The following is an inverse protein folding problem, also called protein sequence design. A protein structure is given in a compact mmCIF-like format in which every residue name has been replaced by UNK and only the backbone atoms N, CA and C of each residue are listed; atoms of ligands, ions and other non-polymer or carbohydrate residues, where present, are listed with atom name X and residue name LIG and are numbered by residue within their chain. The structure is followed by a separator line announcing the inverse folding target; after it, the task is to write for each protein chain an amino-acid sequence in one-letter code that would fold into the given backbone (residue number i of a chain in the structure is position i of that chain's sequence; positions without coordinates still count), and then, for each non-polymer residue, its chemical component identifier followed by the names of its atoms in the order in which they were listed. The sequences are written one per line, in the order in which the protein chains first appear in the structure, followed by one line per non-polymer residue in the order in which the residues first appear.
data_IF_443612170290
#
_entry.id   IF_443612170290
#
_cell.length_a   1.000
_cell.length_b   1.000
_cell.length_c   1.000
_cell.angle_alpha   90.00
_cell.angle_beta   90.00
_cell.angle_gamma   90.00
#
_symmetry.space_group_name_H-M   'P 1'
#
loop_
_entity.id
_entity.type
_entity.pdbx_description
1 polymer ?
#
# COMPACT_ATOMS: atom_id res chain seq x y z
N UNK A 1 -31.48 -12.48 -15.72
CA UNK A 1 -30.58 -11.47 -16.54
C UNK A 1 -29.21 -12.10 -15.48
N UNK A 2 -27.94 -12.73 -16.37
CA UNK A 2 -27.02 -13.48 -15.39
C UNK A 2 -25.86 -12.16 -15.02
N UNK A 3 -25.61 -12.48 -13.37
CA UNK A 3 -24.93 -10.87 -12.81
C UNK A 3 -23.89 -11.17 -13.75
N UNK A 4 -23.69 -9.80 -13.72
CA UNK A 4 -21.78 -9.63 -14.51
C UNK A 4 -21.25 -10.12 -13.95
N UNK A 5 -20.03 -10.13 -15.08
CA UNK A 5 -18.68 -10.68 -15.08
C UNK A 5 -17.86 -9.95 -13.85
N UNK A 6 -17.15 -10.66 -12.73
CA UNK A 6 -16.45 -9.84 -12.49
C UNK A 6 -14.74 -9.80 -13.18
N UNK A 7 -14.77 -10.50 -13.19
CA UNK A 7 -13.32 -11.11 -14.21
C UNK A 7 -13.17 -10.73 -15.68
N UNK A 8 -13.56 -9.52 -15.83
CA UNK A 8 -13.66 -8.87 -17.57
C UNK A 8 -12.67 -8.88 -17.67
N UNK A 9 -12.18 -8.53 -19.46
CA UNK A 9 -11.21 -8.31 -19.73
C UNK A 9 -10.02 -7.15 -19.43
N UNK A 10 -10.95 -5.73 -19.00
CA UNK A 10 -10.16 -4.74 -18.31
C UNK A 10 -9.99 -4.67 -17.26
N UNK A 11 -10.85 -5.49 -16.21
CA UNK A 11 -10.75 -5.55 -14.91
C UNK A 11 -9.09 -6.32 -14.46
N UNK A 12 -9.18 -7.70 -15.55
CA UNK A 12 -7.74 -8.34 -15.75
C UNK A 12 -6.58 -7.57 -16.26
N UNK A 13 -6.54 -7.40 -16.97
CA UNK A 13 -5.56 -6.04 -17.31
C UNK A 13 -5.21 -5.13 -15.91
N UNK A 14 -6.25 -4.35 -15.44
CA UNK A 14 -5.80 -3.55 -14.54
C UNK A 14 -5.26 -4.46 -13.67
N UNK A 15 -5.34 -5.66 -12.89
CA UNK A 15 -5.36 -6.29 -11.85
C UNK A 15 -4.03 -7.28 -12.48
N UNK A 16 -3.68 -7.26 -13.76
CA UNK A 16 -2.29 -7.59 -13.96
C UNK A 16 -0.93 -6.70 -13.83
N UNK A 17 -1.55 -5.65 -14.52
CA UNK A 17 -0.56 -4.20 -14.35
C UNK A 17 -0.80 -3.90 -12.86
N UNK A 18 -1.46 -3.91 -12.72
CA UNK A 18 -0.59 -3.53 -11.08
C UNK A 18 -0.12 -4.58 -10.30
N UNK A 19 -0.10 -5.70 -10.73
CA UNK A 19 0.87 -7.29 -10.16
C UNK A 19 2.49 -6.93 -10.56
N UNK A 20 2.50 -6.26 -11.77
CA UNK A 20 3.58 -6.01 -12.34
C UNK A 20 4.21 -4.89 -11.95
N UNK A 21 3.47 -3.80 -11.66
CA UNK A 21 3.57 -2.50 -11.09
C UNK A 21 4.61 -3.23 -9.17
N UNK A 22 3.89 -3.53 -8.35
CA UNK A 22 4.54 -3.91 -6.84
C UNK A 22 5.74 -5.01 -7.38
N UNK A 23 5.47 -5.51 -8.54
CA UNK A 23 6.63 -6.52 -9.13
C UNK A 23 7.83 -6.37 -8.86
N UNK A 24 7.38 -5.50 -9.75
CA UNK A 24 8.88 -4.69 -10.35
C UNK A 24 9.93 -3.73 -9.61
N UNK A 25 9.13 -3.50 -8.77
CA UNK A 25 8.99 -2.65 -7.50
C UNK A 25 10.00 -3.45 -6.30
N UNK A 26 9.31 -3.87 -5.96
CA UNK A 26 9.61 -5.04 -5.07
C UNK A 26 10.98 -6.32 -5.33
N UNK A 27 10.84 -6.53 -6.46
CA UNK A 27 12.47 -7.41 -6.47
C UNK A 27 13.57 -7.06 -6.60
N UNK A 28 13.37 -5.19 -6.57
CA UNK A 28 14.50 -4.32 -6.43
C UNK A 28 15.08 -3.82 -4.70
N UNK A 29 13.86 -3.83 -3.94
CA UNK A 29 13.76 -2.98 -3.02
C UNK A 29 14.60 -3.58 -1.87
N UNK A 30 15.02 -4.88 -1.56
CA UNK A 30 15.62 -5.41 -0.98
C UNK A 30 17.33 -5.46 -0.71
N UNK A 31 17.04 -5.03 -2.19
CA UNK A 31 18.88 -5.45 -3.00
C UNK A 31 19.63 -3.83 -2.70
N UNK A 32 18.63 -2.66 -2.72
CA UNK A 32 19.45 -1.61 -2.11
C UNK A 32 19.99 -1.33 -1.40
N UNK A 33 19.83 -1.15 -0.02
CA UNK A 33 21.26 -1.29 1.00
C UNK A 33 22.56 -2.19 0.20
N UNK A 34 22.11 -3.23 -0.08
CA UNK A 34 23.28 -4.12 -0.16
C UNK A 34 23.93 -3.54 -1.52
N UNK A 35 23.14 -2.90 -2.66
CA UNK A 35 23.74 -2.04 -3.50
C UNK A 35 24.65 -1.00 -3.30
N UNK A 36 24.26 -0.24 -2.52
CA UNK A 36 24.82 1.06 -2.19
C UNK A 36 26.12 0.82 -1.35
N UNK A 37 26.47 -0.23 -0.76
CA UNK A 37 27.15 -0.29 -0.14
C UNK A 37 28.27 -0.47 -0.13
N UNK A 38 27.54 -1.95 -1.72
CA UNK A 38 28.89 -2.38 -1.78
C UNK A 38 29.17 -1.83 -3.53
N UNK A 39 28.21 -0.82 -4.06
CA UNK A 39 28.87 -0.58 -5.25
C UNK A 39 29.32 1.26 -5.11
N UNK A 40 28.87 2.14 -4.08
CA UNK A 40 29.46 3.58 -3.36
C UNK A 40 29.55 3.10 -2.08
N UNK A 41 29.90 2.33 -1.36
CA UNK A 41 30.60 2.29 0.00
C UNK A 41 29.80 3.05 0.97
N UNK A 42 28.47 3.46 0.45
CA UNK A 42 27.72 4.02 1.14
C UNK A 42 27.24 3.42 2.60
N UNK A 43 27.18 4.59 3.96
CA UNK A 43 27.59 4.01 5.29
C UNK A 43 25.56 3.58 5.60
N UNK A 44 25.52 3.27 6.71
CA UNK A 44 23.95 2.95 6.80
C UNK A 44 22.97 3.98 7.02
N UNK A 45 23.82 5.43 7.74
CA UNK A 45 22.81 6.44 7.37
C UNK A 45 22.89 7.06 5.91
N UNK A 46 23.70 7.07 5.41
CA UNK A 46 23.67 7.74 3.98
C UNK A 46 22.37 6.63 3.07
N UNK A 47 22.75 5.37 3.63
CA UNK A 47 21.19 4.49 3.02
C UNK A 47 20.47 4.57 3.23
N UNK A 48 20.21 5.04 5.12
CA UNK A 48 18.55 5.32 4.72
C UNK A 48 18.34 6.28 4.47
N UNK A 49 18.92 7.68 4.31
CA UNK A 49 18.65 9.02 3.67
C UNK A 49 18.27 8.31 2.28
N UNK A 50 19.13 8.27 1.52
CA UNK A 50 18.84 7.59 -0.09
C UNK A 50 17.29 7.28 -0.32
N UNK A 51 17.49 5.98 0.89
CA UNK A 51 15.81 5.38 0.43
C UNK A 51 15.10 6.07 1.24
N UNK A 52 14.96 6.69 2.34
CA UNK A 52 13.74 7.73 2.73
C UNK A 52 13.44 8.90 1.88
N UNK A 53 14.44 9.58 0.58
CA UNK A 53 13.73 10.29 -0.03
C UNK A 53 12.72 9.72 -0.99
N UNK A 54 12.50 8.76 -1.30
CA UNK A 54 11.39 8.03 -2.27
C UNK A 54 10.07 8.08 -1.69
N UNK A 55 10.16 7.43 -0.20
CA UNK A 55 8.87 7.75 0.65
C UNK A 55 8.07 8.80 1.31
N UNK A 56 9.31 10.09 1.26
CA UNK A 56 8.69 11.33 1.34
C UNK A 56 8.08 11.99 -0.20
N UNK A 57 8.46 11.72 -1.47
CA UNK A 57 8.20 12.21 -2.21
C UNK A 57 6.69 10.98 -3.16
N UNK A 58 6.84 10.17 -2.42
CA UNK A 58 4.98 9.46 -3.00
C UNK A 58 4.32 9.73 -1.72
N UNK A 59 4.72 10.04 -0.42
CA UNK A 59 3.54 10.35 0.43
C UNK A 59 3.10 12.24 -0.15
N UNK A 60 3.84 12.76 -0.64
CA UNK A 60 3.65 14.49 -0.70
C UNK A 60 2.96 14.48 -2.48
N UNK A 61 3.05 13.52 -3.07
CA UNK A 61 2.55 13.74 -4.46
C UNK A 61 0.96 12.64 -4.27
N UNK A 62 1.18 11.83 -3.53
CA UNK A 62 -0.24 10.79 -3.69
C UNK A 62 -1.77 12.41 -2.99
N UNK A 63 -2.25 13.59 -2.36
CA UNK A 63 -3.06 14.20 -2.61
C UNK A 63 -3.01 14.73 -3.96
N UNK A 64 -1.88 14.85 -4.71
CA UNK A 64 -2.13 15.92 -6.06
C UNK A 64 -2.75 15.01 -6.78
N UNK A 65 -2.32 13.41 -6.65
CA UNK A 65 -2.57 12.55 -7.77
C UNK A 65 -4.08 11.91 -8.04
N UNK A 66 -4.71 12.31 -6.14
CA UNK A 66 -6.35 12.06 -6.53
C UNK A 66 -6.62 13.07 -7.54
N UNK A 67 -6.29 14.29 -7.41
CA UNK A 67 -6.96 15.63 -8.21
C UNK A 67 -6.58 15.16 -9.75
N UNK A 68 -5.16 14.74 -9.83
CA UNK A 68 -4.96 14.64 -11.15
C UNK A 68 -6.04 13.16 -11.99
N UNK A 69 -6.22 12.40 -11.37
CA UNK A 69 -7.10 11.11 -11.90
C UNK A 69 -8.64 11.83 -11.86
N UNK A 70 -8.86 12.53 -10.98
CA UNK A 70 -10.44 13.02 -11.08
C UNK A 70 -10.56 14.28 -12.17
N UNK A 71 -9.79 15.04 -12.10
CA UNK A 71 -9.90 16.35 -13.36
C UNK A 71 -9.43 15.94 -14.25
N UNK A 72 -8.40 15.75 -15.09
CA UNK A 72 -7.81 14.82 -16.28
C UNK A 72 -8.43 13.72 -16.89
N UNK A 73 -8.24 12.78 -17.88
CA UNK A 73 -8.66 11.85 -18.57
C UNK A 73 -7.86 10.74 -17.68
N UNK A 74 -8.66 9.58 -17.15
CA UNK A 74 -8.09 8.84 -16.29
C UNK A 74 -6.96 7.97 -16.80
N UNK A 75 -6.89 7.25 -17.99
CA UNK A 75 -5.76 6.48 -18.86
C UNK A 75 -4.93 7.34 -19.10
N UNK A 76 -4.94 8.51 -19.58
CA UNK A 76 -3.59 9.12 -19.96
C UNK A 76 -2.64 9.81 -18.64
N UNK A 77 -3.52 9.84 -17.59
CA UNK A 77 -2.62 10.05 -16.14
C UNK A 77 -2.00 9.18 -16.01
N UNK A 78 -2.96 7.66 -16.04
CA UNK A 78 -2.42 6.07 -15.24
C UNK A 78 -1.49 6.44 -16.44
N UNK A 79 -1.11 6.06 -18.10
CA UNK A 79 -0.21 5.81 -18.66
C UNK A 79 1.21 7.00 -19.00
N UNK A 80 1.36 8.03 -18.33
CA UNK A 80 1.95 8.80 -18.02
C UNK A 80 2.89 8.65 -16.77
N UNK A 81 2.08 8.52 -15.40
CA UNK A 81 2.97 8.29 -14.18
C UNK A 81 3.24 6.85 -14.08
N UNK A 82 2.45 5.93 -15.16
CA UNK A 82 3.33 4.40 -15.06
C UNK A 82 4.66 4.34 -16.05
N UNK A 83 4.64 5.25 -17.01
CA UNK A 83 5.75 5.38 -18.06
C UNK A 83 7.14 5.99 -17.76
N UNK A 84 6.90 6.88 -16.79
CA UNK A 84 7.56 7.80 -15.57
C UNK A 84 8.38 6.52 -14.75
N UNK A 85 7.07 5.98 -14.18
CA UNK A 85 7.65 4.92 -12.85
C UNK A 85 8.81 3.76 -13.57
N UNK A 86 8.31 3.43 -14.90
CA UNK A 86 9.01 2.45 -15.53
C UNK A 86 10.40 2.61 -16.45
N UNK A 87 10.40 3.92 -16.65
CA UNK A 87 11.63 5.13 -17.39
C UNK A 87 12.77 4.81 -16.08
N UNK A 88 12.29 5.18 -14.78
CA UNK A 88 13.12 5.52 -13.65
C UNK A 88 14.17 4.33 -13.43
N UNK A 89 13.43 3.22 -13.71
CA UNK A 89 14.48 1.66 -13.74
C UNK A 89 15.40 1.98 -14.51
N UNK A 90 15.56 2.29 -15.37
CA UNK A 90 16.96 2.40 -16.13
C UNK A 90 17.33 3.46 -16.07
N UNK A 91 16.94 3.99 -14.74
CA UNK A 91 17.61 5.63 -14.52
C UNK A 91 18.90 4.83 -13.23
N UNK A 92 18.21 3.72 -12.54
CA UNK A 92 19.30 3.06 -11.90
C UNK A 92 20.36 2.29 -12.45
N UNK A 93 20.22 1.60 -14.06
CA UNK A 93 21.47 1.49 -14.57
C UNK A 93 22.25 2.23 -15.24
N UNK A 94 22.58 3.40 -15.35
CA UNK A 94 23.10 4.67 -15.33
C UNK A 94 23.81 5.56 -14.32
N UNK A 95 23.54 5.11 -13.17
CA UNK A 95 23.66 5.83 -11.84
C UNK A 95 24.98 5.30 -11.84
N UNK A 96 25.84 6.51 -11.42
CA UNK A 96 27.41 6.65 -11.79
C UNK A 96 27.98 6.80 -10.39
N UNK A 97 26.83 7.18 -9.68
CA UNK A 97 27.40 8.13 -8.28
C UNK A 97 25.99 7.72 -7.10
N UNK A 98 26.36 7.66 -6.08
CA UNK A 98 25.73 8.20 -4.88
C UNK A 98 24.40 8.80 -4.97
N UNK A 99 25.08 10.28 -5.43
CA UNK A 99 24.09 11.28 -5.55
C UNK A 99 23.16 11.12 -6.81
N UNK A 100 23.54 10.36 -7.71
CA UNK A 100 22.95 10.45 -9.20
C UNK A 100 21.69 9.71 -8.55
N UNK A 101 22.21 8.65 -7.76
CA UNK A 101 21.01 7.09 -7.07
C UNK A 101 20.07 7.79 -6.28
N UNK A 102 20.64 8.40 -5.46
CA UNK A 102 19.69 9.90 -5.06
C UNK A 102 18.31 10.04 -5.07
N UNK A 103 18.67 11.40 -6.23
CA UNK A 103 18.18 11.92 -6.93
C UNK A 103 16.95 10.69 -7.90
N UNK A 104 17.79 10.13 -8.70
CA UNK A 104 16.73 9.10 -9.32
C UNK A 104 15.75 8.20 -8.47
N UNK A 105 16.46 7.63 -7.06
CA UNK A 105 15.23 7.39 -6.16
C UNK A 105 14.06 8.15 -5.77
N UNK A 106 14.84 9.32 -5.23
CA UNK A 106 13.61 10.36 -4.34
C UNK A 106 12.62 10.58 -6.18
N UNK A 107 12.91 10.82 -7.15
CA UNK A 107 12.31 11.22 -8.17
C UNK A 107 11.22 10.23 -8.62
N UNK A 108 12.01 8.89 -8.36
CA UNK A 108 10.68 7.82 -8.42
C UNK A 108 9.72 6.96 -7.49
N UNK A 109 9.55 8.44 -6.02
CA UNK A 109 8.59 8.05 -5.16
C UNK A 109 7.53 8.51 -5.91
N UNK A 110 7.49 9.68 -6.40
CA UNK A 110 6.26 10.46 -7.07
C UNK A 110 5.89 9.84 -8.25
N UNK A 111 6.42 9.40 -9.24
CA UNK A 111 5.15 8.49 -10.25
C UNK A 111 4.57 7.13 -9.82
N UNK A 112 5.19 6.70 -8.47
CA UNK A 112 5.12 5.56 -7.87
C UNK A 112 3.63 5.97 -6.93
N UNK A 113 4.10 6.93 -6.55
CA UNK A 113 2.86 7.55 -5.49
C UNK A 113 1.60 8.07 -6.48
N UNK A 114 1.64 8.28 -7.43
CA UNK A 114 0.43 8.96 -8.44
C UNK A 114 -0.25 7.25 -9.18
N UNK A 115 0.71 6.45 -9.78
CA UNK A 115 0.77 5.08 -10.68
C UNK A 115 -0.20 4.31 -10.00
N UNK A 116 -0.04 4.19 -8.26
CA UNK A 116 -0.81 3.56 -7.59
C UNK A 116 -2.27 3.84 -7.32
N UNK A 117 -2.61 5.10 -7.28
CA UNK A 117 -3.72 6.26 -6.82
C UNK A 117 -4.48 5.86 -8.50
N UNK A 118 -3.88 6.31 -9.67
CA UNK A 118 -4.08 5.66 -10.94
C UNK A 118 -4.85 4.73 -11.21
N UNK A 119 -4.01 3.18 -10.85
CA UNK A 119 -4.21 2.27 -11.17
C UNK A 119 -5.29 1.79 -10.01
N UNK A 120 -5.45 2.04 -9.32
CA UNK A 120 -6.54 1.69 -8.38
C UNK A 120 -7.96 2.21 -8.79
N UNK A 121 -7.47 3.41 -9.17
CA UNK A 121 -8.97 4.28 -9.05
C UNK A 121 -9.55 3.59 -10.94
N UNK A 122 -8.71 3.61 -11.77
CA UNK A 122 -9.01 2.44 -13.01
C UNK A 122 -9.26 1.17 -13.02
N UNK A 123 -8.98 0.27 -12.28
CA UNK A 123 -9.40 -0.68 -11.33
C UNK A 123 -10.93 -0.41 -10.99
N UNK A 124 -11.27 0.29 -10.26
CA UNK A 124 -12.56 0.26 -9.74
C UNK A 124 -13.44 0.88 -10.73
N UNK A 125 -13.37 1.73 -11.80
CA UNK A 125 -14.10 1.66 -12.80
C UNK A 125 -14.20 0.56 -13.89
N UNK A 126 -13.52 -0.08 -13.99
CA UNK A 126 -13.76 -1.14 -14.89
C UNK A 126 -14.72 -2.17 -14.50
N UNK A 127 -14.86 -2.24 -12.90
CA UNK A 127 -15.73 -3.14 -12.56
C UNK A 127 -17.45 -2.78 -12.50
N UNK A 128 -17.83 -3.89 -12.27
CA UNK A 128 -19.52 -3.33 -12.83
C UNK A 128 -19.61 -2.71 -11.07
N UNK A 129 -20.97 -2.15 -10.51
CA UNK A 129 -21.14 -1.32 -9.66
C UNK A 129 -21.82 -2.53 -8.55
N UNK A 130 -22.18 -3.32 -8.85
CA UNK A 130 -22.79 -4.47 -7.86
C UNK A 130 -21.82 -5.44 -7.71
N UNK A 131 -20.53 -5.69 -8.12
CA UNK A 131 -19.36 -6.23 -7.83
C UNK A 131 -18.51 -5.52 -7.46
N UNK A 132 -18.32 -4.10 -6.78
CA UNK A 132 -17.36 -3.11 -6.78
C UNK A 132 -16.41 -3.64 -5.50
N UNK A 133 -17.50 -3.94 -4.35
CA UNK A 133 -16.17 -3.93 -3.75
C UNK A 133 -16.01 -5.13 -3.18
N UNK A 134 -16.35 -6.24 -4.20
CA UNK A 134 -15.77 -7.78 -4.09
C UNK A 134 -14.27 -7.55 -4.81
N UNK A 135 -14.46 -6.79 -6.13
CA UNK A 135 -13.25 -6.42 -7.16
C UNK A 135 -12.22 -5.39 -6.25
N UNK A 136 -12.98 -4.73 -5.31
CA UNK A 136 -11.80 -4.18 -4.53
C UNK A 136 -10.72 -5.40 -3.98
N UNK A 137 -11.74 -6.00 -3.13
CA UNK A 137 -10.67 -6.97 -2.21
C UNK A 137 -10.14 -7.79 -3.05
N UNK A 138 -10.07 -8.35 -3.96
CA UNK A 138 -9.68 -9.04 -5.51
C UNK A 138 -7.98 -7.96 -5.92
N UNK A 139 -8.57 -7.25 -6.11
CA UNK A 139 -7.45 -6.07 -6.72
C UNK A 139 -6.16 -6.14 -5.57
N UNK A 140 -6.47 -6.11 -4.40
CA UNK A 140 -5.21 -6.41 -3.39
C UNK A 140 -4.93 -7.43 -3.10
N UNK A 141 -4.87 -8.38 -3.67
CA UNK A 141 -4.09 -9.86 -3.78
C UNK A 141 -3.27 -9.43 -4.90
N UNK A 142 -3.32 -8.94 -6.05
CA UNK A 142 -1.99 -8.33 -6.86
C UNK A 142 -0.99 -7.23 -6.69
N UNK A 143 -1.28 -6.64 -5.53
CA UNK A 143 -0.21 -6.32 -4.89
C UNK A 143 0.26 -7.27 -3.26
N UNK A 144 -0.17 -7.73 -3.25
CA UNK A 144 -0.17 -8.80 -1.99
C UNK A 144 1.04 -9.84 -2.72
N UNK A 145 0.38 -10.40 -3.51
CA UNK A 145 1.54 -11.49 -4.40
C UNK A 145 2.72 -11.10 -5.34
N UNK A 146 2.82 -9.81 -5.92
CA UNK A 146 3.93 -9.06 -5.88
C UNK A 146 4.85 -8.58 -4.76
N UNK A 147 4.20 -8.45 -3.59
CA UNK A 147 4.94 -7.82 -2.70
C UNK A 147 5.65 -9.40 -2.10
N UNK A 148 5.05 -10.03 -1.81
CA UNK A 148 5.39 -11.50 -1.56
C UNK A 148 6.46 -12.37 -2.48
N UNK A 149 6.06 -12.74 -3.89
CA UNK A 149 7.01 -13.17 -4.58
C UNK A 149 8.19 -12.75 -5.28
N UNK A 150 8.27 -11.00 -5.23
CA UNK A 150 9.23 -10.39 -5.64
C UNK A 150 10.50 -10.59 -5.11
N UNK A 151 10.47 -10.05 -3.70
CA UNK A 151 12.00 -10.12 -2.42
C UNK A 151 12.61 -11.09 -2.57
N UNK A 152 11.69 -12.31 -2.64
CA UNK A 152 12.13 -13.75 -2.84
C UNK A 152 12.99 -14.11 -4.02
N UNK A 153 12.54 -13.51 -5.23
CA UNK A 153 12.91 -14.00 -6.69
C UNK A 153 14.09 -12.97 -6.90
N UNK A 154 13.85 -11.57 -6.33
CA UNK A 154 15.16 -10.78 -6.90
C UNK A 154 16.93 -11.32 -5.97
N UNK A 155 16.48 -11.50 -4.11
CA UNK A 155 17.46 -12.25 -3.92
C UNK A 155 18.04 -13.58 -4.46
N UNK A 156 17.52 -14.64 -4.79
CA UNK A 156 17.70 -15.37 -5.45
C UNK A 156 18.30 -15.60 -7.01
N UNK A 157 18.18 -14.61 -7.53
CA UNK A 157 18.42 -14.23 -8.89
C UNK A 157 20.17 -13.52 -8.57
N UNK A 158 19.90 -12.01 -7.64
CA UNK A 158 21.16 -11.87 -7.42
C UNK A 158 22.01 -13.07 -6.93
N UNK A 159 21.95 -13.53 -5.81
CA UNK A 159 22.91 -15.03 -5.40
C UNK A 159 23.12 -15.99 -6.43
N UNK A 160 22.63 -16.41 -7.79
CA UNK A 160 23.30 -17.08 -8.66
C UNK A 160 23.98 -15.64 -9.31
N UNK A 161 23.58 -14.54 -10.02
CA UNK A 161 24.37 -13.86 -11.44
C UNK A 161 25.29 -13.10 -10.51
N UNK A 162 25.19 -12.47 -9.09
CA UNK A 162 25.79 -11.47 -8.88
C UNK A 162 25.62 -9.72 -9.37
N UNK A 163 24.77 -9.89 -9.98
CA UNK A 163 24.85 -8.64 -11.22
C UNK A 163 23.61 -8.23 -10.82
N UNK A 164 23.80 -6.82 -10.44
CA UNK A 164 22.53 -5.87 -10.21
C UNK A 164 21.92 -4.90 -11.15
N UNK A 165 22.52 -4.75 -12.22
CA UNK A 165 22.49 -4.55 -13.52
C UNK A 165 20.77 -5.17 -13.98
N UNK A 166 21.30 -7.18 -14.02
CA UNK A 166 20.29 -7.58 -14.28
C UNK A 166 19.36 -7.41 -13.29
N UNK A 167 19.10 -7.22 -12.09
CA UNK A 167 17.87 -6.88 -11.16
C UNK A 167 17.17 -5.78 -11.70
N UNK A 168 17.84 -4.31 -12.13
CA UNK A 168 17.31 -3.17 -12.36
C UNK A 168 16.50 -3.60 -14.30
N UNK A 169 17.38 -4.27 -14.68
CA UNK A 169 16.69 -4.30 -16.00
C UNK A 169 15.26 -5.39 -15.80
N UNK A 170 15.52 -6.59 -15.24
CA UNK A 170 14.06 -7.04 -15.05
C UNK A 170 12.99 -6.04 -14.17
N UNK A 171 13.40 -5.52 -13.70
CA UNK A 171 12.62 -4.61 -13.07
C UNK A 171 12.10 -3.24 -14.06
N UNK A 172 12.61 -2.87 -14.96
CA UNK A 172 12.13 -2.51 -15.52
C UNK A 172 11.53 -2.71 -17.06
N UNK A 173 11.89 -4.39 -17.39
CA UNK A 173 10.95 -5.28 -17.99
C UNK A 173 9.76 -5.19 -17.91
N UNK A 174 9.48 -5.70 -16.26
CA UNK A 174 7.97 -6.09 -15.97
C UNK A 174 7.63 -5.06 -15.63
N UNK A 175 8.12 -3.37 -15.38
CA UNK A 175 7.14 -2.48 -15.51
C UNK A 175 6.40 -2.16 -16.69
N UNK A 176 7.58 -2.49 -17.81
CA UNK A 176 7.23 -1.66 -19.59
C UNK A 176 6.46 -2.71 -19.39
N UNK A 177 6.29 -4.27 -19.15
CA UNK A 177 4.81 -4.84 -20.02
C UNK A 177 3.72 -4.61 -18.66
N UNK A 178 3.49 -3.76 -17.59
CA UNK A 178 2.66 -3.53 -17.40
C UNK A 178 2.13 -2.40 -17.71
N UNK A 179 2.94 -1.34 -18.26
CA UNK A 179 2.82 -0.32 -18.37
C UNK A 179 1.86 -0.63 -20.13
N UNK A 180 2.57 -1.38 -20.80
CA UNK A 180 2.13 -2.18 -21.82
C UNK A 180 0.72 -2.74 -21.86
N UNK A 181 0.44 -3.29 -21.07
CA UNK A 181 -0.89 -4.03 -20.36
C UNK A 181 -2.02 -2.79 -20.37
N UNK A 182 -1.56 -1.43 -19.28
CA UNK A 182 -2.07 -0.50 -19.04
C UNK A 182 -2.76 -0.05 -20.13
N UNK A 183 -1.92 0.38 -21.57
CA UNK A 183 -1.88 0.98 -22.43
C UNK A 183 -3.20 0.10 -23.60
N UNK A 184 -3.54 -0.87 -23.23
CA UNK A 184 -4.68 -1.60 -24.12
C UNK A 184 -6.00 -1.60 -23.39
N UNK A 185 -5.88 -0.75 -22.20
CA UNK A 185 -7.39 -0.92 -21.47
C UNK A 185 -8.29 0.28 -21.94
N UNK A 186 -9.78 -0.28 -22.32
CA UNK A 186 -10.79 0.43 -22.95
C UNK A 186 -11.33 0.95 -21.65
N UNK A 187 -11.27 2.31 -21.62
CA UNK A 187 -12.22 2.79 -20.61
C UNK A 187 -13.09 3.41 -21.46
N UNK A 188 -14.38 3.61 -20.58
CA UNK A 188 -15.90 4.16 -20.96
C UNK A 188 -15.35 6.02 -21.01
N UNK A 189 -15.75 6.81 -22.01
CA UNK A 189 -15.33 8.34 -21.61
C UNK A 189 -16.67 8.24 -20.34
N UNK A 190 -15.83 9.55 -19.52
CA UNK A 190 -16.77 10.54 -18.49
C UNK A 190 -16.73 11.51 -19.02
N UNK A 191 -17.72 12.49 -18.22
CA UNK A 191 -17.72 13.76 -17.86
C UNK A 191 -16.18 13.78 -17.36
N UNK A 192 -15.53 15.00 -17.58
CA UNK A 192 -14.76 15.53 -17.25
C UNK A 192 -15.07 16.54 -16.08
N UNK A 193 -14.83 16.33 -14.51
CA UNK A 193 -15.05 17.43 -13.90
C UNK A 193 -14.57 18.58 -14.24
N UNK A 194 -16.12 19.70 -14.63
CA UNK A 194 -15.25 21.14 -15.39
C UNK A 194 -14.40 21.96 -14.53
N UNK A 195 -13.48 22.10 -14.58
CA UNK A 195 -12.38 23.40 -14.12
C UNK A 195 -13.60 24.47 -13.37
N UNK A 196 -14.64 25.14 -14.24
CA UNK A 196 -15.35 25.93 -13.92
C UNK A 196 -16.31 25.47 -12.86
N UNK A 197 -15.89 26.51 -11.98
CA UNK A 197 -16.97 26.13 -10.51
C UNK A 197 -15.87 26.24 -9.22
N UNK A 198 -14.69 26.40 -9.82
CA UNK A 198 -13.63 26.62 -8.46
C UNK A 198 -13.13 28.09 -8.81
N UNK A 199 -13.75 28.59 -8.76
CA UNK A 199 -13.82 30.63 -8.23
C UNK A 199 -14.37 30.40 -6.75
N UNK A 200 -13.00 29.75 -5.99
CA UNK A 200 -13.11 29.97 -4.56
C UNK A 200 -11.92 29.64 -3.87
N UNK A 201 -11.48 30.14 -2.83
CA UNK A 201 -10.29 29.50 -2.31
C UNK A 201 -9.41 28.41 -2.38
N UNK A 202 -8.50 27.75 -2.71
CA UNK A 202 -8.04 26.45 -2.86
C UNK A 202 -8.33 25.59 -1.69
N UNK A 203 -9.16 24.70 -1.58
CA UNK A 203 -9.89 23.89 -0.44
C UNK A 203 -9.60 22.72 -0.41
N UNK A 204 -8.73 22.37 0.51
CA UNK A 204 -8.37 21.09 1.12
C UNK A 204 -8.97 20.04 0.31
N UNK A 205 -10.20 19.66 0.37
CA UNK A 205 -11.40 18.99 -0.25
C UNK A 205 -10.83 18.43 -1.50
N UNK A 206 -10.48 19.31 -2.59
CA UNK A 206 -9.65 18.88 -3.61
C UNK A 206 -8.82 18.21 -4.03
N UNK A 207 -8.14 17.92 -2.95
CA UNK A 207 -6.96 17.32 -2.57
C UNK A 207 -7.25 15.88 -2.01
N UNK A 208 -8.09 15.67 -1.06
CA UNK A 208 -8.35 15.11 0.36
C UNK A 208 -9.44 15.16 0.56
N UNK A 209 -9.93 13.67 0.72
CA UNK A 209 -11.79 13.80 0.71
C UNK A 209 -12.06 13.63 2.39
N UNK A 210 -12.47 15.03 2.43
CA UNK A 210 -12.45 15.71 4.20
C UNK A 210 -13.50 14.95 4.57
N UNK A 211 -14.89 14.70 3.77
CA UNK A 211 -15.70 13.91 4.54
C UNK A 211 -15.56 12.53 4.72
N UNK A 212 -14.14 11.84 4.89
CA UNK A 212 -13.64 10.57 4.74
C UNK A 212 -12.14 11.20 6.13
N UNK A 213 -12.59 11.93 7.19
CA UNK A 213 -11.63 12.25 8.07
C UNK A 213 -11.68 11.39 8.94
N UNK A 214 -12.65 10.69 9.67
CA UNK A 214 -12.71 9.73 10.62
C UNK A 214 -12.23 8.37 10.24
N UNK A 215 -13.03 7.88 8.68
CA UNK A 215 -12.25 6.58 8.18
C UNK A 215 -10.37 6.78 7.90
N UNK A 216 -10.07 7.72 7.58
CA UNK A 216 -8.45 7.95 7.25
C UNK A 216 -7.90 8.10 8.74
N UNK A 217 -8.40 8.53 10.08
CA UNK A 217 -7.63 8.50 11.27
C UNK A 217 -7.94 7.32 11.81
N UNK A 218 -8.90 6.06 11.63
CA UNK A 218 -9.07 4.83 12.01
C UNK A 218 -7.60 3.78 11.34
N UNK A 219 -7.59 4.41 9.58
CA UNK A 219 -6.46 3.49 8.74
C UNK A 219 -5.43 4.10 9.38
N UNK A 220 -4.75 5.81 9.56
CA UNK A 220 -3.43 6.18 10.46
C UNK A 220 -3.28 5.46 11.43
N UNK A 221 -4.10 5.37 12.21
CA UNK A 221 -3.73 4.33 14.11
C UNK A 221 -3.36 2.95 13.22
N UNK A 222 -4.27 2.61 12.21
CA UNK A 222 -3.95 1.07 12.12
C UNK A 222 -2.35 0.58 11.49
N UNK A 223 -2.53 1.50 10.32
CA UNK A 223 -1.00 1.76 9.90
C UNK A 223 0.03 2.31 10.53
N UNK A 224 -0.01 2.61 11.85
CA UNK A 224 1.28 3.08 12.02
C UNK A 224 1.43 1.64 13.04
N UNK A 225 0.86 1.06 13.93
CA UNK A 225 0.82 -0.15 14.27
C UNK A 225 1.76 -1.08 12.99
N UNK A 226 1.35 -1.22 12.00
CA UNK A 226 2.29 -2.09 10.76
C UNK A 226 3.37 -1.51 11.10
N UNK A 227 3.64 0.14 10.57
CA UNK A 227 4.87 0.46 10.75
C UNK A 227 5.67 0.32 11.65
N UNK A 228 5.46 0.55 12.88
CA UNK A 228 6.23 -0.22 14.14
C UNK A 228 6.72 -1.23 13.79
N UNK A 229 6.17 -2.58 13.65
CA UNK A 229 5.93 -3.79 13.45
C UNK A 229 6.68 -4.21 12.05
N UNK A 230 6.82 -3.55 11.03
CA UNK A 230 7.35 -4.01 9.76
C UNK A 230 8.80 -3.59 9.79
N UNK A 231 9.09 -2.35 10.76
CA UNK A 231 10.02 -2.02 10.61
C UNK A 231 11.34 -2.40 11.60
N UNK A 232 10.66 -2.77 13.30
CA UNK A 232 11.96 -3.05 14.15
C UNK A 232 11.76 -5.13 14.23
N UNK A 233 10.83 -5.32 13.37
CA UNK A 233 10.79 -6.84 13.75
C UNK A 233 11.67 -7.79 13.27
N UNK A 234 12.52 -7.57 12.65
CA UNK A 234 13.65 -8.29 12.16
C UNK A 234 14.93 -7.93 13.23
N UNK A 235 15.10 -6.69 13.73
CA UNK A 235 15.51 -6.45 15.09
C UNK A 235 15.53 -7.25 16.35
N UNK A 236 14.25 -6.94 16.72
CA UNK A 236 13.78 -7.56 18.15
C UNK A 236 13.58 -9.17 17.51
N UNK A 237 13.53 -9.70 16.72
CA UNK A 237 13.60 -11.00 16.63
C UNK A 237 14.89 -11.72 16.58
N UNK A 238 16.32 -10.71 16.40
CA UNK A 238 17.40 -11.49 16.34
C UNK A 238 18.12 -11.63 17.89
N UNK A 239 17.43 -9.85 18.34
CA UNK A 239 18.17 -9.42 19.83
C UNK A 239 17.26 -9.99 20.84
N UNK A 240 16.09 -10.03 21.31
CA UNK A 240 15.30 -10.54 21.89
C UNK A 240 14.66 -11.80 22.27
N UNK A 241 14.44 -12.56 20.64
CA UNK A 241 14.01 -13.56 20.92
C UNK A 241 14.71 -14.93 20.45
N UNK A 242 16.25 -14.47 19.97
CA UNK A 242 16.93 -15.63 19.27
C UNK A 242 16.98 -16.06 18.01
N UNK A 243 16.14 -15.30 17.30
CA UNK A 243 15.46 -15.78 16.39
C UNK A 243 16.60 -15.25 15.19
N UNK A 244 17.61 -15.92 14.81
CA UNK A 244 18.70 -15.55 13.57
C UNK A 244 17.93 -15.71 12.31
N UNK A 245 17.59 -17.06 12.14
CA UNK A 245 16.93 -17.37 11.25
C UNK A 245 15.33 -17.50 10.85
N UNK A 246 14.51 -17.26 9.51
CA UNK A 246 13.45 -17.54 9.80
C UNK A 246 12.31 -16.02 10.20
N UNK A 247 12.85 -15.09 9.87
CA UNK A 247 12.07 -13.64 10.09
C UNK A 247 11.64 -13.85 8.86
N UNK A 248 12.03 -13.88 7.46
CA UNK A 248 11.07 -13.99 6.34
C UNK A 248 10.12 -14.83 6.39
N UNK A 249 9.89 -15.67 7.43
CA UNK A 249 8.34 -16.98 7.80
C UNK A 249 7.44 -15.99 8.57
N UNK A 250 7.96 -15.15 8.84
CA UNK A 250 7.03 -13.44 9.65
C UNK A 250 5.91 -13.38 8.39
N UNK A 251 6.86 -12.72 7.51
CA UNK A 251 6.09 -12.07 6.08
C UNK A 251 5.16 -13.38 5.32
N UNK A 252 5.82 -14.02 5.63
CA UNK A 252 5.32 -15.30 4.55
C UNK A 252 3.93 -16.00 5.43
N UNK A 253 3.85 -15.90 6.74
CA UNK A 253 2.52 -15.91 7.46
C UNK A 253 1.34 -14.57 7.20
N UNK A 254 2.13 -13.66 7.79
CA UNK A 254 1.91 -12.71 7.66
C UNK A 254 0.21 -12.68 5.74
N UNK A 255 1.49 -12.41 5.14
CA UNK A 255 0.59 -12.93 3.28
C UNK A 255 -0.03 -13.87 3.73
N UNK A 256 0.31 -15.38 4.01
CA UNK A 256 -0.74 -16.24 4.17
C UNK A 256 -2.30 -15.61 4.86
N UNK A 257 -2.21 -15.08 5.26
CA UNK A 257 -2.77 -14.71 6.43
C UNK A 257 -4.15 -13.35 5.71
N UNK A 258 -3.35 -12.62 5.37
CA UNK A 258 -3.66 -11.28 3.71
C UNK A 258 -4.39 -12.30 3.06
N UNK A 259 -3.96 -13.27 2.22
CA UNK A 259 -4.76 -13.90 1.60
C UNK A 259 -6.20 -14.63 1.70
N UNK A 260 -6.14 -15.49 2.96
CA UNK A 260 -6.71 -16.41 3.14
C UNK A 260 -8.21 -15.46 3.76
N UNK A 261 -8.12 -14.10 4.44
CA UNK A 261 -9.06 -13.50 4.58
C UNK A 261 -9.59 -12.83 3.39
N UNK A 262 -8.72 -12.13 2.04
CA UNK A 262 -9.73 -12.24 1.15
C UNK A 262 -10.69 -13.06 0.41
N UNK A 263 -10.19 -14.61 0.66
CA UNK A 263 -11.26 -15.69 0.22
C UNK A 263 -12.14 -15.79 1.12
N UNK A 264 -11.77 -15.70 2.42
CA UNK A 264 -13.09 -15.37 3.48
C UNK A 264 -13.88 -14.22 3.28
N UNK A 265 -13.62 -13.57 3.41
CA UNK A 265 -14.27 -11.96 3.74
C UNK A 265 -15.04 -11.47 1.70
N UNK A 266 -14.39 -12.08 0.94
CA UNK A 266 -15.16 -11.65 -0.27
C UNK A 266 -16.42 -11.60 -0.50
N UNK A 267 -17.60 -13.09 -0.04
CA UNK A 267 -18.07 -12.73 0.56
C UNK A 267 -18.99 -12.30 1.42
N UNK A 268 -18.93 -11.46 2.27
CA UNK A 268 -19.57 -10.30 3.01
C UNK A 268 -18.90 -8.97 2.16
N UNK A 269 -18.20 -9.10 1.37
CA UNK A 269 -18.10 -7.57 0.59
C UNK A 269 -18.93 -7.50 -0.66
N UNK A 270 -19.35 -8.89 -1.22
CA UNK A 270 -20.63 -9.29 -2.10
C UNK A 270 -21.94 -8.61 -1.94
N UNK A 271 -22.41 -8.90 -0.56
CA UNK A 271 -23.25 -9.28 0.16
C UNK A 271 -23.68 -7.41 0.58
N UNK A 272 -22.61 -6.72 0.36
CA UNK A 272 -22.22 -5.37 0.62
C UNK A 272 -22.36 -4.84 2.02
N UNK A 273 -21.77 -6.16 3.00
CA UNK A 273 -21.05 -5.78 4.34
C UNK A 273 -20.49 -5.51 4.09
N UNK A 274 -20.05 -3.98 3.83
CA UNK A 274 -18.57 -3.99 4.05
C UNK A 274 -18.55 -3.29 5.19
N UNK A 275 -19.24 -2.98 6.34
CA UNK A 275 -19.26 -2.20 8.07
C UNK A 275 -18.67 -4.02 9.09
N UNK A 276 -19.39 -4.90 8.69
CA UNK A 276 -19.43 -6.28 9.13
C UNK A 276 -17.83 -6.33 8.56
N UNK A 277 -17.90 -6.33 7.72
CA UNK A 277 -16.29 -6.91 7.74
C UNK A 277 -15.39 -5.89 7.74
N UNK A 278 -15.13 -4.29 7.70
CA UNK A 278 -14.27 -3.72 8.48
C UNK A 278 -14.24 -4.31 10.05
N UNK A 279 -15.07 -4.18 10.61
CA UNK A 279 -15.18 -4.51 12.03
C UNK A 279 -14.35 -5.67 12.66
N UNK A 280 -15.44 -7.32 11.72
CA UNK A 280 -13.80 -8.41 11.59
C UNK A 280 -12.57 -7.54 11.45
N UNK A 281 -11.91 -7.32 10.50
CA UNK A 281 -10.75 -6.29 10.33
C UNK A 281 -9.81 -5.88 11.23
N UNK A 282 -10.68 -4.73 12.06
CA UNK A 282 -10.66 -3.99 12.82
C UNK A 282 -9.88 -4.71 14.29
N UNK A 283 -10.71 -5.62 14.65
CA UNK A 283 -11.04 -6.66 15.68
C UNK A 283 -9.73 -7.65 15.98
N UNK A 284 -9.70 -8.34 14.54
CA UNK A 284 -8.78 -9.49 14.85
C UNK A 284 -7.24 -8.75 14.45
N UNK A 285 -7.19 -7.61 13.65
CA UNK A 285 -6.06 -6.87 13.79
C UNK A 285 -5.66 -6.39 15.47
N UNK A 286 -6.16 -6.03 15.90
CA UNK A 286 -5.96 -5.58 17.23
C UNK A 286 -5.51 -6.68 18.26
N UNK A 287 -6.44 -7.67 17.93
CA UNK A 287 -6.06 -9.25 18.49
C UNK A 287 -4.14 -9.37 18.04
N UNK A 288 -4.28 -9.70 17.15
CA UNK A 288 -2.73 -9.75 16.64
C UNK A 288 -1.73 -8.84 16.93
N UNK A 289 -1.79 -7.36 17.16
CA UNK A 289 -0.75 -6.50 17.82
C UNK A 289 -0.42 -6.78 19.18
N UNK A 290 -1.85 -7.14 20.05
CA UNK A 290 -1.64 -7.32 21.50
C UNK A 290 -1.19 -8.37 21.46
N UNK A 291 -1.45 -9.82 20.93
CA UNK A 291 -0.68 -10.86 20.77
C UNK A 291 0.81 -10.83 20.83
N UNK A 292 0.66 -9.99 19.26
CA UNK A 292 2.70 -9.80 19.55
C UNK A 292 3.35 -9.16 20.56
N UNK A 293 2.64 -7.93 21.07
CA UNK A 293 2.98 -7.47 22.55
C UNK A 293 3.09 -7.82 23.21
N UNK A 294 2.42 -9.05 23.61
CA UNK A 294 2.24 -9.71 25.30
C UNK A 294 3.11 -10.87 25.11
N UNK A 295 3.45 -11.48 24.00
CA UNK A 295 4.03 -12.90 23.91
C UNK A 295 5.50 -12.59 23.38
N UNK A 296 6.65 -12.72 24.17
CA UNK A 296 7.89 -12.54 24.06
C UNK A 296 8.36 -14.37 23.50
N UNK A 297 8.05 -14.71 22.85
CA UNK A 297 8.57 -16.26 22.22
C UNK A 297 8.08 -16.51 20.61
N UNK A 298 8.40 -17.05 20.38
CA UNK A 298 8.40 -18.10 18.70
C UNK A 298 6.49 -17.97 17.90
N UNK A 299 5.91 -18.51 19.30
CA UNK A 299 4.40 -18.68 18.74
C UNK A 299 3.51 -17.46 18.99
N UNK A 300 4.05 -16.28 19.22
CA UNK A 300 3.63 -15.24 19.33
C UNK A 300 4.56 -13.95 18.15
N UNK A 301 5.58 -14.27 18.10
CA UNK A 301 5.63 -13.99 16.60
C UNK A 301 5.07 -14.38 15.72
N UNK A 302 5.66 -15.69 15.25
CA UNK A 302 4.73 -16.15 14.22
C UNK A 302 2.69 -16.54 14.06
N UNK A 303 2.77 -16.34 15.27
CA UNK A 303 1.29 -16.65 15.42
C UNK A 303 0.64 -14.73 15.50
N UNK A 304 1.07 -14.29 16.00
CA UNK A 304 0.75 -12.40 15.63
C UNK A 304 0.49 -12.20 14.07
N UNK A 305 1.96 -12.70 13.27
CA UNK A 305 1.90 -12.43 11.56
C UNK A 305 0.29 -13.06 10.98
N UNK A 306 0.19 -13.79 11.10
CA UNK A 306 -1.11 -14.59 10.65
C UNK A 306 -2.17 -13.77 10.89
N UNK A 307 -2.66 -13.77 12.17
CA UNK A 307 -3.67 -13.18 13.02
C UNK A 307 -3.25 -11.37 12.01
N UNK A 308 -2.61 -10.47 12.18
CA UNK A 308 -2.38 -9.12 11.69
C UNK A 308 -2.60 -9.50 10.27
N UNK A 309 -2.37 -10.14 9.44
CA UNK A 309 -2.59 -10.41 7.74
C UNK A 309 -3.85 -10.74 7.84
N UNK A 310 -4.50 -11.79 8.59
CA UNK A 310 -6.17 -12.04 8.43
C UNK A 310 -6.72 -10.49 8.88
N UNK A 311 -6.72 -9.54 9.64
CA UNK A 311 -7.33 -8.49 10.17
C UNK A 311 -7.14 -7.57 8.68
N UNK A 312 -5.86 -7.55 8.52
CA UNK A 312 -5.15 -6.64 7.22
C UNK A 312 -6.02 -6.86 6.35
N UNK A 313 -6.05 -8.10 5.50
CA UNK A 313 -6.91 -8.68 4.26
C UNK A 313 -8.32 -8.20 5.13
N UNK A 314 -9.02 -8.77 5.65
CA UNK A 314 -10.40 -8.02 5.81
C UNK A 314 -10.49 -6.30 5.86
N UNK A 315 -9.68 -5.68 6.70
CA UNK A 315 -9.59 -4.45 7.17
C UNK A 315 -9.59 -3.03 5.91
N UNK A 316 -8.09 -3.61 4.84
CA UNK A 316 -7.73 -2.04 4.20
C UNK A 316 -8.74 -2.20 2.65
N UNK A 317 -9.65 -3.22 2.26
CA UNK A 317 -10.68 -3.35 0.88
C UNK A 317 -11.80 -2.89 1.72
N UNK A 318 -12.02 -2.92 3.16
CA UNK A 318 -13.37 -2.49 3.60
C UNK A 318 -13.17 -1.37 3.69
N UNK A 319 -12.09 -0.24 4.09
CA UNK A 319 -12.21 0.43 4.25
C UNK A 319 -11.97 1.35 2.78
N UNK A 320 -11.20 0.64 1.95
CA UNK A 320 -11.25 1.29 0.73
C UNK A 320 -12.78 1.87 -0.25
N UNK A 321 -13.45 0.91 0.53
CA UNK A 321 -14.68 0.32 -0.25
C UNK A 321 -15.72 1.35 0.11
N UNK A 322 -15.26 1.91 1.78
CA UNK A 322 -15.67 3.35 2.55
C UNK A 322 -15.75 4.59 1.89
N UNK A 323 -14.19 4.25 1.57
CA UNK A 323 -14.13 6.02 0.99
C UNK A 323 -14.49 5.77 -0.33
N UNK A 324 -14.80 4.90 -0.81
CA UNK A 324 -15.42 4.94 -2.73
C UNK A 324 -16.44 5.15 -2.29
N UNK A 325 -16.84 5.00 -1.54
CA UNK A 325 -18.88 4.60 -1.40
C UNK A 325 -18.98 6.12 -1.14
N UNK A 326 -18.27 6.77 0.10
CA UNK A 326 -18.75 8.31 0.14
C UNK A 326 -18.31 9.30 -0.73
N UNK A 327 -17.45 9.27 -1.87
CA UNK A 327 -17.41 10.14 -3.12
C UNK A 327 -18.37 9.65 -4.23
N UNK A 328 -18.30 10.59 -4.68
CA UNK A 328 -18.92 10.61 -6.29
C UNK A 328 -18.22 9.94 -7.59
N UNK A 329 -18.30 9.36 -8.43
CA UNK A 329 -17.86 8.79 -9.13
C UNK A 329 -16.50 9.53 -9.90
N UNK A 330 -16.59 10.91 -10.19
CA UNK A 330 -16.11 12.13 -10.54
C UNK A 330 -14.98 12.45 -8.94
N UNK A 331 -14.91 11.66 -8.11
CA UNK A 331 -13.73 12.08 -7.05
C UNK A 331 -13.03 10.44 -6.33
N UNK A 332 -13.34 9.72 -7.49
CA UNK A 332 -12.79 8.19 -6.74
C UNK A 332 -10.96 8.66 -6.73
N UNK A 333 -10.38 9.18 -7.54
CA UNK A 333 -9.24 9.33 -7.57
C UNK A 333 -8.93 10.36 -5.82
N UNK A 334 -9.28 11.00 -5.68
CA UNK A 334 -9.61 12.12 -4.62
C UNK A 334 -10.05 11.45 -3.06
N UNK A 335 -10.45 10.11 -3.13
CA UNK A 335 -11.11 9.33 -2.04
C UNK A 335 -9.89 7.81 -1.89
N UNK A 336 -9.26 7.44 -3.34
CA UNK A 336 -8.12 6.84 -3.46
C UNK A 336 -7.06 7.31 -2.64
N UNK A 337 -6.87 8.22 -2.90
CA UNK A 337 -5.75 8.90 -2.23
C UNK A 337 -5.89 9.41 -1.23
N UNK A 338 -6.87 9.88 -0.26
CA UNK A 338 -7.15 9.78 1.10
C UNK A 338 -6.40 8.96 1.54
N UNK A 339 -7.58 7.58 1.16
CA UNK A 339 -6.98 6.14 1.88
C UNK A 339 -5.08 6.29 1.84
N UNK A 340 -4.66 6.27 1.34
CA UNK A 340 -3.27 5.73 0.94
C UNK A 340 -2.43 6.75 1.20
N UNK A 341 -2.80 8.31 1.36
CA UNK A 341 -1.97 8.99 1.96
C UNK A 341 -2.03 8.73 3.84
N UNK A 342 -3.63 8.80 4.44
CA UNK A 342 -3.47 8.30 5.56
C UNK A 342 -2.80 6.71 6.03
N UNK A 343 -2.66 5.94 5.12
CA UNK A 343 -1.67 4.57 4.80
C UNK A 343 -0.32 5.35 5.39
N UNK A 344 0.01 5.82 4.16
CA UNK A 344 1.73 5.89 4.32
C UNK A 344 1.87 7.33 5.50
N UNK A 345 1.36 8.11 5.93
CA UNK A 345 1.27 8.81 7.19
C UNK A 345 1.18 8.42 8.65
N UNK A 346 0.67 7.17 8.96
CA UNK A 346 0.44 5.95 9.38
C UNK A 346 1.57 5.37 9.92
N UNK A 347 2.03 4.90 8.82
CA UNK A 347 3.02 3.79 8.81
C UNK A 347 4.63 4.88 9.25
N UNK A 348 4.39 6.25 8.56
CA UNK A 348 5.66 6.71 8.26
C UNK A 348 5.80 7.75 10.05
N UNK A 349 4.53 8.22 10.83
CA UNK A 349 4.71 8.51 11.94
C UNK A 349 4.75 7.60 13.03
N UNK A 350 4.74 5.92 12.63
CA UNK A 350 4.89 4.51 13.35
C UNK A 350 6.30 4.69 13.57
N UNK A 351 6.76 4.20 12.48
CA UNK A 351 8.52 4.21 12.29
C UNK A 351 9.07 5.48 12.94
N UNK A 352 8.85 6.91 12.85
CA UNK A 352 9.53 7.42 13.33
C UNK A 352 9.54 7.47 15.26
N UNK A 353 8.13 7.26 15.23
CA UNK A 353 8.03 7.31 16.70
C UNK A 353 8.22 5.80 18.06
N UNK A 354 8.29 4.75 16.80
CA UNK A 354 8.11 3.62 16.84
C UNK A 354 9.97 3.35 17.38
N UNK A 355 10.62 4.25 16.34
CA UNK A 355 12.01 4.29 16.93
C UNK A 355 12.94 4.92 17.90
N UNK A 356 11.93 5.78 18.40
CA UNK A 356 12.86 7.04 19.57
C UNK A 356 11.77 5.88 21.02
N UNK A 357 10.86 5.35 20.92
CA UNK A 357 10.46 4.85 22.08
C UNK A 357 11.47 3.28 22.29
N UNK A 358 11.53 2.50 20.63
CA UNK A 358 12.40 1.38 20.75
C UNK A 358 14.07 1.62 21.39
N UNK A 359 14.21 3.14 21.01
CA UNK A 359 15.92 3.38 21.40
C UNK A 359 16.28 3.74 23.00
N UNK A 360 14.90 4.57 23.59
CA UNK A 360 14.68 5.22 24.65
C UNK A 360 13.94 4.56 25.97
N UNK A 361 13.31 3.25 25.35
CA UNK A 361 12.85 2.20 26.33
C UNK A 361 12.77 0.64 26.00
N UNK A 362 12.40 0.43 25.06
CA UNK A 362 12.52 -0.56 24.98
C UNK A 362 11.99 -1.28 23.19
N UNK A 363 12.03 -2.12 22.53
CA UNK A 363 11.04 -2.85 21.37
C UNK A 363 9.63 -3.57 22.37
N UNK A 364 10.03 -3.74 22.94
CA UNK A 364 8.97 -4.13 23.87
C UNK A 364 7.50 -2.82 23.94
N UNK A 365 8.38 -1.83 24.80
CA UNK A 365 7.55 -0.81 24.69
C UNK A 365 6.99 0.11 23.29
N UNK A 366 7.77 -0.24 22.36
CA UNK A 366 7.09 0.19 20.85
C UNK A 366 6.23 -0.67 20.69
N UNK A 367 5.99 -2.10 20.76
CA UNK A 367 5.05 -2.82 20.55
C UNK A 367 3.52 -2.40 21.08
N UNK A 368 4.13 -2.21 22.61
CA UNK A 368 2.92 -1.92 23.36
C UNK A 368 2.22 -0.61 22.77
N UNK A 369 2.79 0.44 22.58
CA UNK A 369 2.45 1.25 22.27
C UNK A 369 1.95 1.16 20.90
N UNK A 370 2.17 0.04 19.81
CA UNK A 370 1.69 0.48 18.96
C UNK A 370 0.35 -0.64 19.07
N UNK A 371 -0.19 -1.64 20.09
CA UNK A 371 -1.28 -1.93 20.44
C UNK A 371 -1.87 -0.74 20.94
N UNK A 372 -1.71 -0.14 21.79
CA UNK A 372 -2.19 0.66 21.84
C UNK A 372 -3.03 2.37 20.70
N UNK A 373 -2.18 2.22 19.65
CA UNK A 373 -2.62 3.27 19.05
C UNK A 373 -3.62 2.00 17.78
N UNK A 374 -3.85 0.86 17.86
CA UNK A 374 -4.16 -0.01 17.01
C UNK A 374 -5.76 0.22 18.08
N UNK A 375 -5.69 -0.10 19.21
CA UNK A 375 -6.83 0.22 19.81
C UNK A 375 -7.68 1.18 19.93
N UNK A 376 -6.37 2.50 19.56
CA UNK A 376 -7.46 3.40 19.48
C UNK A 376 -8.47 3.65 18.60
N UNK A 377 -8.00 3.53 17.64
CA UNK A 377 -8.49 2.96 16.07
C UNK A 377 -9.22 2.11 16.16
N UNK A 378 -9.42 1.00 16.89
CA UNK A 378 -10.89 0.28 17.01
C UNK A 378 -11.65 1.65 17.78
N UNK A 379 -11.45 1.75 19.08
CA UNK A 379 -12.58 2.55 19.49
C UNK A 379 -12.99 3.43 18.61
N UNK A 380 -11.79 4.29 18.21
CA UNK A 380 -12.77 5.30 16.86
C UNK A 380 -13.69 4.87 16.39
N UNK A 381 -13.28 3.77 15.42
CA UNK A 381 -14.07 2.95 14.52
C UNK A 381 -15.59 2.65 15.18
N UNK A 382 -15.63 1.52 16.41
CA UNK A 382 -16.92 1.59 16.73
C UNK A 382 -17.72 2.87 16.98
N UNK A 383 -17.30 3.93 17.87
CA UNK A 383 -17.94 5.16 18.46
C UNK A 383 -18.70 5.77 17.25
N UNK A 384 -17.40 5.90 16.21
CA UNK A 384 -17.86 6.92 15.18
C UNK A 384 -17.62 6.70 13.96
N UNK A 385 -16.85 5.75 13.39
CA UNK A 385 -16.39 5.95 11.84
C UNK A 385 -17.92 4.85 11.38
N UNK A 386 -18.27 4.22 11.61
CA UNK A 386 -18.95 3.11 11.32
C UNK A 386 -20.56 3.37 11.28
N UNK A 387 -20.85 4.59 12.03
CA UNK A 387 -21.85 5.35 12.15
C UNK A 387 -21.53 6.48 11.12
N UNK A 388 -21.00 6.79 11.05
CA UNK A 388 -20.57 8.16 9.68
C UNK A 388 -20.33 8.08 8.30
N UNK A 389 -19.98 6.68 8.31
CA UNK A 389 -19.75 5.97 7.09
C UNK A 389 -21.41 5.52 6.52
N UNK A 390 -22.08 5.12 7.58
CA UNK A 390 -23.69 4.75 7.41
C UNK A 390 -24.34 6.07 6.89
N UNK A 391 -23.93 7.08 7.43
CA UNK A 391 -24.93 8.44 7.34
C UNK A 391 -24.56 8.81 6.00
N UNK A 392 -23.37 8.98 5.62
CA UNK A 392 -22.43 9.79 4.33
C UNK A 392 -22.10 9.04 2.95
N UNK A 393 -22.29 7.46 3.09
CA UNK A 393 -22.57 6.61 1.84
C UNK A 393 -23.37 7.24 0.70
N UNK A 394 -23.03 7.32 -0.39
CA UNK A 394 -23.17 7.71 -1.41
C UNK A 394 -24.50 6.21 -1.86
N UNK A 395 -25.69 6.28 -2.18
CA UNK A 395 -26.63 5.07 -2.84
C UNK A 395 -26.23 4.56 -3.78
#
# INVERSE_FOLDING_TARGET
MSQPRLWNANYLKAWSANFMLYFSFMVVTPLFPLYLSEMFGATKDETGLVLSGYALTALLVRPFSGFMVDTFPRKAVLLVCYGLFALLFGGYLVAGSLLSFFIIRTLHGAPMGATTVANSTVAIDVLPSCRRAEGIGYYGLSNNLGTAIAPTLGMLIYQWTGSYDLIFAISLLTASIGFLINSTLQLKPRPLTPLKGVEGAVSLDRFLLLKGWPQALCIAFYSFSYGVVSTYIAIYAKQELGITTGTGLFFTLLCIGLISSRLVGARGLQQGRVTENASHGVVISLMGYLLFAALHNAWGFYGAAFIVGLGNGHMFPAFQTMFIGMAPACRRGTANSTLYTAWETGVGLGIVLGGIVAEHCSYSAAFWMSGLFNLAGVVLYFAYARRHFLRNRLT
#
